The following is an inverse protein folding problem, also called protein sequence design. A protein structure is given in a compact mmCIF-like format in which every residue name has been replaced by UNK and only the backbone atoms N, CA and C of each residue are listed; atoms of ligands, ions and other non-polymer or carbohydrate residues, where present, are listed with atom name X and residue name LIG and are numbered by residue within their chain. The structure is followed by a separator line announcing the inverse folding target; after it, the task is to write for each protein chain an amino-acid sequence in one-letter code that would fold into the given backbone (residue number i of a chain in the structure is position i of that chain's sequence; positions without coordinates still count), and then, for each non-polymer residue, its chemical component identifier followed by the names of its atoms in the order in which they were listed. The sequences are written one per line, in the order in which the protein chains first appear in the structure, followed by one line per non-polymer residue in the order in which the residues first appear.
data_IF_064857353458
#
_entry.id   IF_064857353458
#
_cell.length_a   1.000
_cell.length_b   1.000
_cell.length_c   1.000
_cell.angle_alpha   90.00
_cell.angle_beta   90.00
_cell.angle_gamma   90.00
#
_symmetry.space_group_name_H-M   'P 1'
#
loop_
_entity.id
_entity.type
_entity.pdbx_description
1 polymer ?
#
# COMPACT_ATOMS: atom_id res chain seq x y z
N UNK A 1 -21.67 -4.78 0.08
CA UNK A 1 -21.57 -2.97 -0.47
C UNK A 1 -23.04 -2.65 -0.88
N UNK A 2 -23.65 -1.86 0.19
CA UNK A 2 -25.07 -0.99 -0.04
C UNK A 2 -24.73 0.31 -0.65
N UNK A 3 -25.10 0.82 -1.68
CA UNK A 3 -25.36 1.84 -2.71
C UNK A 3 -23.57 2.40 -2.64
N UNK A 4 -22.85 1.61 -3.08
CA UNK A 4 -21.52 1.77 -3.47
C UNK A 4 -20.39 2.63 -1.55
N UNK A 5 -21.12 1.42 -0.60
CA UNK A 5 -20.77 2.09 0.83
C UNK A 5 -20.33 0.35 1.35
N UNK A 6 -19.43 0.37 2.07
CA UNK A 6 -19.44 -0.79 2.84
C UNK A 6 -19.95 -1.04 4.39
N UNK A 7 -21.32 -1.98 3.91
CA UNK A 7 -22.27 -2.28 5.29
C UNK A 7 -21.44 -2.90 6.16
N UNK A 8 -21.27 -2.75 7.45
CA UNK A 8 -20.89 -3.79 8.24
C UNK A 8 -21.24 -3.84 9.27
N UNK A 9 -22.01 -6.01 9.36
CA UNK A 9 -23.01 -5.79 10.70
C UNK A 9 -21.82 -5.76 11.85
N UNK A 10 -22.70 -6.51 13.30
CA UNK A 10 -21.89 -6.16 14.38
C UNK A 10 -21.27 -7.56 14.43
N UNK A 11 -21.49 -8.43 13.78
CA UNK A 11 -20.51 -9.65 14.12
C UNK A 11 -20.14 -10.24 12.77
N UNK A 12 -18.78 -9.19 11.78
CA UNK A 12 -18.34 -9.48 10.97
C UNK A 12 -17.57 -10.78 10.59
N UNK A 13 -17.71 -11.39 9.50
CA UNK A 13 -16.79 -12.63 9.09
C UNK A 13 -15.31 -11.81 8.57
N UNK A 14 -14.41 -11.90 9.36
CA UNK A 14 -13.50 -11.37 8.65
C UNK A 14 -11.90 -12.68 8.68
N UNK A 15 -11.56 -12.60 6.69
CA UNK A 15 -10.85 -13.77 6.36
C UNK A 15 -9.32 -13.13 6.57
N UNK A 16 -8.60 -14.47 7.36
CA UNK A 16 -7.73 -13.80 7.32
C UNK A 16 -6.70 -15.12 6.86
N UNK A 17 -5.64 -14.43 6.73
CA UNK A 17 -4.03 -15.27 6.41
C UNK A 17 -3.14 -15.34 7.13
N UNK A 18 -3.21 -16.06 8.08
CA UNK A 18 -1.34 -16.41 9.05
C UNK A 18 -0.57 -15.61 8.54
N UNK A 19 0.19 -15.94 7.35
CA UNK A 19 1.47 -16.05 6.76
C UNK A 19 2.12 -16.76 6.98
N UNK A 20 3.76 -16.48 6.53
CA UNK A 20 4.75 -17.85 6.31
C UNK A 20 5.73 -16.66 7.50
N UNK A 21 6.98 -17.76 8.34
CA UNK A 21 7.52 -17.02 8.58
C UNK A 21 7.45 -16.65 10.14
N UNK A 22 7.15 -15.09 10.54
CA UNK A 22 7.04 -14.47 11.52
C UNK A 22 5.75 -14.65 11.81
N UNK A 23 5.28 -14.69 10.47
CA UNK A 23 3.42 -14.62 10.77
C UNK A 23 2.46 -15.24 11.84
N UNK A 24 3.19 -16.29 11.86
CA UNK A 24 2.70 -17.11 13.37
C UNK A 24 3.15 -16.94 14.80
N UNK A 25 3.93 -15.79 14.59
CA UNK A 25 4.09 -15.12 16.36
C UNK A 25 3.15 -13.37 15.74
N UNK A 26 3.36 -12.82 14.84
CA UNK A 26 2.24 -11.61 14.87
C UNK A 26 1.00 -11.75 14.84
N UNK A 27 0.67 -12.56 13.87
CA UNK A 27 -0.86 -12.49 13.57
C UNK A 27 -1.74 -12.87 14.67
N UNK A 28 -1.21 -14.65 15.38
CA UNK A 28 -2.49 -14.55 17.10
C UNK A 28 -1.91 -12.99 17.59
N UNK A 29 -1.27 -12.54 18.38
CA UNK A 29 -1.23 -10.89 19.03
C UNK A 29 -2.18 -10.10 18.29
N UNK A 30 -2.32 -9.98 16.81
CA UNK A 30 -2.86 -8.92 16.35
C UNK A 30 -4.04 -9.35 16.52
N UNK A 31 -4.33 -10.72 16.55
CA UNK A 31 -6.13 -11.10 16.77
C UNK A 31 -6.46 -10.81 18.18
N UNK A 32 -5.62 -10.75 19.17
CA UNK A 32 -6.18 -10.54 20.39
C UNK A 32 -5.94 -8.81 20.73
N UNK A 33 -5.17 -8.03 20.08
CA UNK A 33 -5.08 -7.20 20.33
C UNK A 33 -6.51 -6.20 19.52
N UNK A 34 -7.14 -6.72 18.61
CA UNK A 34 -7.94 -6.13 17.85
C UNK A 34 -9.21 -6.91 18.44
N UNK A 35 -9.56 -7.71 18.95
CA UNK A 35 -10.63 -8.49 19.79
C UNK A 35 -10.35 -7.91 21.27
N UNK A 36 -9.30 -6.98 22.01
CA UNK A 36 -9.48 -6.14 23.45
C UNK A 36 -10.16 -5.04 22.84
N UNK A 37 -9.77 -4.80 21.97
CA UNK A 37 -10.14 -2.88 21.41
C UNK A 37 -11.21 -3.51 21.30
N UNK A 38 -12.24 -4.21 20.40
CA UNK A 38 -13.59 -3.86 20.49
C UNK A 38 -14.21 -4.38 21.34
N UNK A 39 -13.80 -5.59 21.98
CA UNK A 39 -14.28 -5.64 23.59
C UNK A 39 -14.56 -4.05 23.96
N UNK A 40 -13.57 -3.55 24.19
CA UNK A 40 -13.44 -2.14 24.95
C UNK A 40 -14.14 -1.55 24.96
N UNK A 41 -14.10 -1.02 23.05
CA UNK A 41 -14.91 0.24 22.71
C UNK A 41 -16.52 0.10 22.55
N UNK A 42 -16.44 -1.39 22.50
CA UNK A 42 -17.99 -1.59 22.12
C UNK A 42 -19.26 -1.98 23.68
N UNK A 43 -18.39 -2.82 24.21
CA UNK A 43 -18.93 -3.62 25.61
C UNK A 43 -19.14 -4.72 25.15
N UNK A 44 -18.88 -5.45 24.25
CA UNK A 44 -19.70 -6.92 23.51
C UNK A 44 -20.57 -6.42 23.03
N UNK A 45 -21.38 -5.51 22.20
CA UNK A 45 -22.02 -5.47 21.41
C UNK A 45 -21.25 -5.56 19.87
N UNK A 46 -20.50 -5.68 19.25
CA UNK A 46 -20.02 -5.63 18.25
C UNK A 46 -18.46 -7.19 18.85
N UNK A 47 -18.26 -8.07 17.83
CA UNK A 47 -17.11 -8.60 17.70
C UNK A 47 -17.03 -9.15 16.44
N UNK A 48 -16.12 -9.58 15.93
CA UNK A 48 -14.87 -10.10 14.97
C UNK A 48 -15.11 -11.72 14.78
N UNK A 49 -15.75 -12.46 14.01
CA UNK A 49 -15.49 -13.48 13.69
C UNK A 49 -14.40 -13.98 12.91
N UNK A 50 -13.57 -14.80 13.52
CA UNK A 50 -12.27 -14.81 12.48
C UNK A 50 -12.49 -16.36 11.35
N UNK A 51 -11.96 -15.87 10.55
CA UNK A 51 -11.67 -17.02 9.41
C UNK A 51 -10.78 -17.46 8.85
N UNK A 52 -9.93 -18.44 9.01
CA UNK A 52 -8.64 -18.53 8.82
C UNK A 52 -8.91 -18.80 7.38
N UNK A 53 -8.53 -18.37 5.64
CA UNK A 53 -7.98 -18.65 4.81
C UNK A 53 -6.10 -19.30 4.51
N UNK A 54 -6.02 -19.78 3.79
CA UNK A 54 -4.74 -20.32 3.24
C UNK A 54 -3.66 -19.75 2.24
N UNK A 55 -2.88 -19.47 2.60
CA UNK A 55 -1.94 -19.09 1.84
C UNK A 55 -0.85 -19.15 2.03
N UNK A 56 0.70 -19.43 0.65
CA UNK A 56 1.86 -19.17 1.27
C UNK A 56 2.37 -20.86 1.85
N UNK A 57 3.41 -21.10 2.66
CA UNK A 57 3.56 -22.68 2.44
C UNK A 57 2.80 -23.00 3.35
N UNK A 58 1.72 -22.82 4.06
CA UNK A 58 1.00 -23.79 4.57
C UNK A 58 -0.12 -23.81 4.03
N UNK A 59 -0.22 -23.44 2.97
CA UNK A 59 -1.01 -23.77 2.00
C UNK A 59 -0.71 -24.68 0.92
N UNK A 60 0.69 -24.33 0.79
CA UNK A 60 0.87 -25.39 -0.35
C UNK A 60 1.43 -26.67 0.37
N UNK A 61 1.69 -26.70 1.74
CA UNK A 61 2.19 -28.51 2.67
C UNK A 61 0.25 -28.92 2.97
N UNK A 62 -0.10 -27.97 2.54
CA UNK A 62 -1.62 -28.50 3.00
C UNK A 62 -2.28 -28.86 1.82
N UNK A 63 -2.07 -28.58 0.58
CA UNK A 63 -3.29 -28.41 -0.82
C UNK A 63 -1.98 -28.48 -1.88
N UNK A 64 -1.23 -28.68 -2.23
CA UNK A 64 -0.22 -28.65 -2.93
C UNK A 64 -0.37 -27.19 -4.02
N UNK A 65 -0.93 -26.17 -3.80
CA UNK A 65 -1.12 -24.86 -4.00
C UNK A 65 -0.54 -24.03 -3.29
N UNK A 66 -0.05 -23.00 -3.41
CA UNK A 66 0.30 -21.59 -2.65
C UNK A 66 -0.33 -20.73 -2.59
N UNK A 67 -1.53 -20.67 -3.43
CA UNK A 67 -2.65 -19.32 -3.51
C UNK A 67 -4.22 -20.77 -4.03
N UNK A 68 -5.07 -21.24 -3.05
CA UNK A 68 -6.08 -21.61 -3.57
C UNK A 68 -7.11 -20.97 -4.06
N UNK A 69 -7.86 -21.25 -4.83
CA UNK A 69 -9.10 -20.34 -5.57
C UNK A 69 -10.10 -20.09 -4.55
N UNK A 70 -10.40 -21.09 -3.78
CA UNK A 70 -11.13 -21.09 -2.31
C UNK A 70 -10.82 -19.98 -1.40
N UNK A 71 -9.59 -19.37 -1.73
CA UNK A 71 -8.93 -18.33 -0.68
C UNK A 71 -9.18 -17.11 -1.40
N UNK A 72 -9.77 -17.28 -2.52
CA UNK A 72 -9.75 -15.72 -3.50
C UNK A 72 -11.28 -15.78 -3.35
N UNK A 73 -11.90 -16.87 -3.60
CA UNK A 73 -13.44 -16.83 -3.54
C UNK A 73 -13.97 -15.90 -1.72
N UNK A 74 -13.38 -16.57 -1.06
CA UNK A 74 -13.72 -15.69 0.87
C UNK A 74 -13.08 -14.51 0.80
N UNK A 75 -12.02 -14.25 0.10
CA UNK A 75 -11.95 -12.90 0.53
C UNK A 75 -12.62 -11.90 -1.49
N UNK A 76 -13.43 -12.35 -1.85
CA UNK A 76 -14.37 -11.73 -2.85
C UNK A 76 -15.72 -11.72 -1.52
N UNK A 77 -16.22 -12.76 -1.29
CA UNK A 77 -17.49 -13.31 -0.76
C UNK A 77 -17.32 -11.82 0.63
N UNK A 78 -16.23 -12.57 1.35
CA UNK A 78 -16.19 -11.38 2.69
C UNK A 78 -15.42 -9.67 2.59
N UNK A 79 -15.38 -9.46 1.35
CA UNK A 79 -14.87 -8.35 1.36
C UNK A 79 -13.48 -7.68 1.92
N UNK A 80 -13.84 -7.86 3.41
CA UNK A 80 -12.86 -7.19 4.20
C UNK A 80 -11.60 -8.78 4.84
N UNK A 81 -10.29 -8.36 4.53
CA UNK A 81 -9.36 -9.46 4.81
C UNK A 81 -8.21 -8.71 5.49
N UNK A 82 -7.70 -9.57 6.18
CA UNK A 82 -6.13 -8.90 6.81
C UNK A 82 -5.00 -10.43 6.59
N UNK A 83 -3.95 -10.18 6.55
CA UNK A 83 -3.12 -11.12 6.08
C UNK A 83 -1.97 -10.91 7.15
N UNK A 84 -1.25 -11.90 7.37
CA UNK A 84 0.65 -11.66 7.73
C UNK A 84 1.18 -11.86 6.10
N UNK A 85 2.70 -11.80 6.60
CA UNK A 85 3.85 -11.64 5.73
C UNK A 85 3.64 -13.12 4.77
N UNK A 86 3.85 -12.66 3.12
CA UNK A 86 3.96 -14.25 2.45
C UNK A 86 5.23 -14.36 1.89
N UNK A 87 5.91 -15.75 1.62
CA UNK A 87 7.09 -15.86 0.78
C UNK A 87 6.57 -16.16 -0.34
N UNK A 88 7.69 -15.49 -1.14
CA UNK A 88 7.88 -15.77 -2.84
C UNK A 88 8.40 -16.99 -2.90
N UNK A 89 7.72 -17.98 -3.48
CA UNK A 89 8.33 -19.24 -4.33
C UNK A 89 9.07 -19.20 -4.73
N UNK A 90 10.88 -19.21 -4.71
CA UNK A 90 12.01 -19.84 -5.44
C UNK A 90 11.52 -20.01 -6.75
N UNK A 91 12.00 -20.15 -7.46
CA UNK A 91 11.09 -21.12 -9.27
C UNK A 91 9.66 -21.34 -9.40
N UNK A 92 9.25 -21.61 -10.18
CA UNK A 92 8.21 -22.36 -10.25
C UNK A 92 7.19 -21.42 -10.98
N UNK A 93 7.90 -20.01 -11.54
CA UNK A 93 6.78 -19.24 -12.77
C UNK A 93 5.89 -18.40 -11.73
N UNK A 94 6.00 -18.70 -10.16
CA UNK A 94 5.55 -17.51 -9.74
C UNK A 94 6.25 -16.07 -9.07
N UNK A 95 5.71 -15.05 -9.39
CA UNK A 95 6.48 -13.94 -9.22
C UNK A 95 6.77 -13.15 -7.60
N UNK A 96 5.48 -13.69 -7.30
CA UNK A 96 4.95 -12.70 -6.17
C UNK A 96 3.81 -13.45 -5.37
N UNK A 97 3.20 -14.06 -4.38
CA UNK A 97 1.75 -14.33 -3.90
C UNK A 97 1.15 -12.87 -3.92
N UNK A 98 1.92 -11.72 -3.35
CA UNK A 98 1.41 -10.37 -2.61
C UNK A 98 0.57 -10.20 -4.16
N UNK A 99 1.44 -10.12 -4.91
CA UNK A 99 1.32 -9.45 -6.80
C UNK A 99 0.36 -10.22 -7.30
N UNK A 100 0.62 -11.67 -7.04
CA UNK A 100 -0.83 -12.84 -7.19
C UNK A 100 -2.43 -11.77 -6.78
N UNK A 101 -2.34 -11.87 -5.73
CA UNK A 101 -3.55 -11.08 -5.00
C UNK A 101 -4.00 -10.02 -5.28
N UNK A 102 -3.27 -9.05 -5.57
CA UNK A 102 -3.61 -7.82 -5.79
C UNK A 102 -4.29 -8.20 -7.35
N UNK A 103 -3.20 -8.43 -8.58
CA UNK A 103 -3.97 -8.72 -9.59
C UNK A 103 -5.72 -9.45 -9.50
N UNK A 104 -5.65 -10.67 -8.89
CA UNK A 104 -6.60 -11.51 -9.09
C UNK A 104 -7.77 -10.99 -8.49
N UNK A 105 -7.40 -10.10 -7.19
CA UNK A 105 -8.85 -8.97 -6.96
C UNK A 105 -8.85 -7.90 -7.40
N UNK A 106 -8.00 -7.07 -8.33
CA UNK A 106 -7.98 -5.72 -8.84
C UNK A 106 -7.63 -5.08 -7.64
N UNK A 107 -7.21 -5.20 -6.78
CA UNK A 107 -6.49 -4.15 -5.38
C UNK A 107 -5.71 -3.16 -6.12
N UNK A 108 -5.98 -1.89 -6.74
CA UNK A 108 -5.68 -0.99 -7.28
C UNK A 108 -5.06 -0.15 -6.61
N UNK A 109 -5.48 0.08 -5.79
CA UNK A 109 -4.75 1.17 -4.02
C UNK A 109 -4.22 0.72 -3.57
N UNK A 110 -3.04 0.68 -3.08
CA UNK A 110 -1.91 0.32 -1.94
C UNK A 110 -1.87 1.72 -1.43
N UNK A 111 -2.54 1.97 0.08
CA UNK A 111 -2.65 2.79 1.02
C UNK A 111 -1.74 2.12 1.84
N UNK A 112 -0.63 3.57 2.38
CA UNK A 112 0.25 3.43 3.20
C UNK A 112 0.62 4.51 3.96
N UNK A 113 -0.19 4.51 4.91
CA UNK A 113 0.58 5.66 6.34
C UNK A 113 1.68 5.63 6.73
N UNK A 114 2.34 6.62 6.83
CA UNK A 114 3.46 6.86 7.58
C UNK A 114 3.11 7.86 8.50
N UNK A 115 3.51 7.33 9.96
CA UNK A 115 3.80 8.57 10.91
C UNK A 115 4.57 8.16 11.87
N UNK A 116 5.37 8.82 12.31
CA UNK A 116 5.80 8.71 14.06
C UNK A 116 5.11 8.47 14.76
N UNK A 117 6.10 7.65 16.14
CA UNK A 117 5.29 7.23 17.17
C UNK A 117 6.12 7.74 18.57
N UNK A 118 5.83 8.56 19.06
CA UNK A 118 6.87 8.94 20.43
C UNK A 118 7.54 8.26 21.12
N UNK A 119 9.31 8.34 21.24
CA UNK A 119 10.04 6.56 21.94
C UNK A 119 10.07 5.92 21.09
N UNK A 120 9.80 6.21 19.47
CA UNK A 120 10.51 5.52 18.55
C UNK A 120 12.08 6.02 18.15
N UNK A 121 12.90 5.23 17.76
CA UNK A 121 13.94 5.52 17.60
C UNK A 121 13.74 5.75 15.80
N UNK A 122 14.64 7.03 15.46
CA UNK A 122 14.74 7.57 14.00
C UNK A 122 15.80 7.78 13.80
N UNK A 123 16.42 7.56 11.77
CA UNK A 123 17.66 8.65 12.08
C UNK A 123 17.67 10.08 11.70
N UNK A 124 16.42 10.48 11.07
CA UNK A 124 15.94 11.73 11.36
C UNK A 124 15.86 13.04 12.23
N UNK A 125 16.03 14.27 11.93
CA UNK A 125 16.29 15.22 13.19
C UNK A 125 14.57 15.54 13.99
N UNK A 126 13.54 15.23 12.76
CA UNK A 126 12.52 15.41 13.17
C UNK A 126 11.43 15.08 12.86
N UNK A 127 11.23 13.58 13.50
CA UNK A 127 10.54 12.60 12.65
C UNK A 127 9.05 12.70 13.03
N UNK A 128 8.53 13.49 14.10
CA UNK A 128 7.17 14.27 14.10
C UNK A 128 6.64 15.00 12.89
N UNK A 129 7.52 15.88 12.18
CA UNK A 129 6.97 16.10 10.67
C UNK A 129 7.18 15.19 10.24
N UNK A 130 7.21 13.86 10.26
CA UNK A 130 6.29 13.09 9.26
C UNK A 130 5.48 12.31 9.66
N UNK A 131 4.37 12.90 8.73
CA UNK A 131 2.71 12.31 9.04
C UNK A 131 2.72 12.21 7.39
N UNK A 132 2.59 11.21 6.36
CA UNK A 132 2.44 10.79 4.99
C UNK A 132 1.43 9.47 4.85
N UNK A 133 0.49 9.88 3.74
CA UNK A 133 -0.12 8.69 3.16
C UNK A 133 -0.01 8.43 2.10
N UNK A 134 0.34 7.28 1.23
CA UNK A 134 0.80 6.96 0.43
C UNK A 134 0.26 6.20 -0.78
N UNK A 135 -0.95 6.68 -1.27
CA UNK A 135 -1.35 5.77 -2.84
C UNK A 135 -0.52 5.61 -3.32
N UNK A 136 -0.14 4.18 -3.51
CA UNK A 136 0.84 3.68 -4.59
C UNK A 136 -0.48 3.22 -5.38
N UNK A 137 -0.39 3.30 -6.58
CA UNK A 137 -0.78 2.21 -7.80
C UNK A 137 -0.73 1.10 -8.07
N UNK A 138 -1.38 -0.48 -8.00
CA UNK A 138 -1.01 -1.47 -7.96
C UNK A 138 -1.10 -2.74 -8.62
N UNK A 139 -1.94 -2.15 -9.89
CA UNK A 139 -2.07 -3.02 -11.04
C UNK A 139 -1.04 -2.79 -12.58
N UNK A 140 -0.63 -1.77 -12.58
CA UNK A 140 0.06 -1.70 -13.30
C UNK A 140 1.77 -1.37 -13.31
N UNK A 141 2.11 -0.53 -13.94
CA UNK A 141 3.81 0.00 -13.92
C UNK A 141 5.07 -1.36 -14.39
N UNK A 142 5.74 -1.40 -13.97
CA UNK A 142 6.74 -2.90 -13.65
C UNK A 142 6.13 -3.50 -13.57
N UNK A 143 5.52 -3.71 -12.39
CA UNK A 143 4.93 -4.90 -11.62
C UNK A 143 3.87 -5.64 -12.48
N UNK A 144 3.58 -4.86 -13.40
CA UNK A 144 2.72 -5.66 -14.39
C UNK A 144 3.27 -7.26 -14.99
N UNK A 145 4.87 -6.98 -15.07
CA UNK A 145 5.59 -8.31 -15.15
C UNK A 145 5.78 -8.63 -16.77
N UNK A 146 5.72 -7.82 -17.51
CA UNK A 146 6.15 -8.10 -18.76
C UNK A 146 7.18 -8.04 -19.32
N UNK A 147 7.96 -8.97 -18.82
CA UNK A 147 9.47 -8.89 -19.55
C UNK A 147 10.05 -10.56 -20.16
N UNK A 148 11.11 -10.31 -20.97
CA UNK A 148 11.88 -11.10 -21.71
C UNK A 148 13.30 -10.85 -21.11
N UNK A 149 13.75 -12.22 -20.81
CA UNK A 149 15.09 -12.34 -20.10
C UNK A 149 16.11 -12.12 -21.49
N UNK A 150 17.20 -11.35 -21.19
CA UNK A 150 18.47 -11.17 -21.95
C UNK A 150 18.65 -12.46 -22.96
N UNK A 151 19.24 -12.37 -24.40
CA UNK A 151 19.32 -13.38 -25.23
C UNK A 151 17.94 -14.44 -25.58
N UNK A 152 17.14 -14.41 -24.89
CA UNK A 152 16.02 -15.25 -25.05
C UNK A 152 15.30 -15.26 -26.49
N UNK A 153 14.66 -15.93 -26.99
CA UNK A 153 13.74 -15.70 -28.16
C UNK A 153 12.96 -14.69 -28.24
N UNK A 154 12.10 -14.96 -27.19
CA UNK A 154 11.35 -13.42 -27.06
C UNK A 154 11.83 -12.24 -26.68
N UNK A 155 12.82 -11.90 -26.23
CA UNK A 155 13.73 -10.45 -26.29
C UNK A 155 14.00 -10.22 -27.43
N UNK A 156 14.87 -11.49 -28.40
CA UNK A 156 15.30 -10.93 -29.59
C UNK A 156 14.23 -10.70 -30.79
N UNK A 157 12.81 -11.48 -30.47
CA UNK A 157 11.51 -10.75 -31.58
C UNK A 157 11.02 -9.45 -30.97
N UNK A 158 10.85 -8.97 -29.70
CA UNK A 158 10.74 -7.59 -29.33
C UNK A 158 12.00 -6.49 -29.50
N UNK A 159 13.05 -6.90 -29.56
CA UNK A 159 13.87 -6.06 -29.90
C UNK A 159 14.25 -5.61 -31.34
N UNK A 160 13.58 -7.18 -32.24
CA UNK A 160 13.60 -6.93 -33.35
C UNK A 160 12.73 -6.49 -34.29
N UNK A 161 11.27 -6.33 -33.67
CA UNK A 161 10.11 -5.78 -34.21
C UNK A 161 10.67 -4.12 -33.22
N UNK A 162 11.09 -3.62 -32.17
CA UNK A 162 11.42 -1.85 -32.32
C UNK A 162 11.98 -1.38 -33.39
N UNK A 163 13.18 -2.60 -33.11
CA UNK A 163 14.09 -1.82 -34.56
C UNK A 163 13.65 -2.19 -35.73
N UNK A 164 12.75 -2.89 -36.66
CA UNK A 164 13.05 -3.11 -38.08
C UNK A 164 11.45 -2.68 -38.13
N UNK A 165 10.77 -2.72 -36.93
CA UNK A 165 9.37 -1.96 -37.59
C UNK A 165 8.84 -1.01 -36.96
N UNK A 166 9.47 -0.75 -35.78
CA UNK A 166 9.15 0.97 -34.53
C UNK A 166 9.75 1.39 -35.58
N UNK A 167 11.44 1.47 -35.73
CA UNK A 167 12.61 2.33 -35.97
C UNK A 167 12.96 2.49 -35.01
N UNK A 168 12.95 2.12 -33.77
CA UNK A 168 13.97 2.00 -32.62
C UNK A 168 15.16 1.58 -32.89
N UNK A 169 16.19 3.17 -32.57
CA UNK A 169 17.74 2.67 -32.71
C UNK A 169 18.71 3.02 -31.37
N UNK A 170 17.74 3.23 -30.61
CA UNK A 170 18.55 3.62 -29.26
C UNK A 170 18.65 2.42 -28.47
N UNK A 171 18.41 0.90 -28.77
CA UNK A 171 18.75 -0.41 -28.04
C UNK A 171 20.34 -0.48 -28.07
N UNK A 172 21.05 -0.07 -27.17
CA UNK A 172 22.74 0.08 -27.63
C UNK A 172 23.50 -1.41 -27.40
N UNK A 173 22.90 -2.48 -26.97
CA UNK A 173 23.42 -3.86 -26.83
C UNK A 173 22.76 -4.71 -27.33
N UNK A 174 21.61 -4.87 -28.56
CA UNK A 174 20.63 -5.88 -28.93
C UNK A 174 20.42 -7.25 -28.68
N UNK A 175 21.86 -7.83 -28.55
CA UNK A 175 21.87 -9.55 -28.38
C UNK A 175 21.81 -9.62 -27.11
N UNK A 176 22.21 -8.34 -26.28
CA UNK A 176 22.77 -8.90 -24.77
C UNK A 176 21.54 -8.29 -23.93
N UNK A 177 20.60 -7.38 -24.09
CA UNK A 177 19.50 -6.98 -23.85
C UNK A 177 18.14 -7.38 -23.28
N UNK A 178 17.71 -7.32 -22.00
CA UNK A 178 16.53 -7.82 -21.27
C UNK A 178 15.86 -6.70 -21.51
N UNK A 179 14.32 -7.22 -21.51
CA UNK A 179 13.19 -5.94 -22.17
C UNK A 179 12.31 -6.02 -21.25
N UNK A 180 12.07 -4.75 -20.51
CA UNK A 180 10.63 -4.64 -20.05
C UNK A 180 9.97 -3.90 -20.18
N UNK A 181 8.54 -3.78 -20.08
CA UNK A 181 7.50 -3.20 -20.63
C UNK A 181 6.93 -2.32 -19.34
N UNK A 182 6.72 -0.89 -19.05
CA UNK A 182 6.10 -0.11 -18.19
C UNK A 182 4.63 0.51 -18.66
N UNK A 183 2.86 -0.39 -18.60
CA UNK A 183 2.12 0.24 -18.89
C UNK A 183 1.69 1.21 -17.97
N UNK A 184 1.07 1.89 -17.98
CA UNK A 184 0.28 3.31 -17.38
C UNK A 184 -0.79 4.07 -18.30
N UNK A 185 -1.91 3.45 -17.68
CA UNK A 185 -2.91 4.06 -18.06
C UNK A 185 -3.41 5.25 -17.70
N UNK A 186 -4.82 5.47 -18.64
CA UNK A 186 -5.74 7.07 -17.59
C UNK A 186 -6.32 6.21 -16.89
N UNK A 187 -6.76 4.64 -17.05
CA UNK A 187 -7.97 4.99 -16.05
C UNK A 187 -7.46 4.33 -15.19
N UNK A 188 -5.95 3.47 -15.06
CA UNK A 188 -5.32 2.96 -13.89
C UNK A 188 -5.21 4.63 -13.10
N UNK A 189 -4.39 5.30 -13.69
CA UNK A 189 -4.34 6.60 -12.85
C UNK A 189 -5.04 7.36 -12.34
N UNK A 190 -6.59 7.15 -13.02
CA UNK A 190 -8.00 7.97 -12.37
C UNK A 190 -8.52 7.34 -11.54
N UNK A 191 -8.22 6.58 -11.57
CA UNK A 191 -8.68 5.03 -10.25
C UNK A 191 -7.64 5.68 -8.96
N UNK A 192 -6.41 5.75 -8.94
CA UNK A 192 -5.94 6.25 -7.83
C UNK A 192 -6.08 7.63 -7.39
N UNK A 193 -5.94 7.98 -8.54
CA UNK A 193 -6.04 9.71 -8.02
C UNK A 193 -7.13 10.21 -7.69
N UNK A 194 -8.47 9.47 -7.71
CA UNK A 194 -9.28 9.58 -6.90
C UNK A 194 -9.23 9.27 -5.87
N UNK A 195 -9.02 8.14 -5.57
CA UNK A 195 -8.93 7.26 -4.05
C UNK A 195 -8.18 8.61 -3.24
N UNK A 196 -7.10 8.82 -3.39
CA UNK A 196 -6.04 9.78 -3.08
C UNK A 196 -6.99 11.32 -2.67
N UNK A 197 -7.37 12.09 -3.67
CA UNK A 197 -8.52 12.93 -3.55
C UNK A 197 -9.31 12.71 -2.72
N UNK A 198 -10.22 11.48 -2.74
CA UNK A 198 -11.42 11.88 -1.99
C UNK A 198 -10.44 11.03 -0.13
N UNK A 199 -9.91 10.67 -0.50
CA UNK A 199 -8.84 10.31 0.76
C UNK A 199 -8.74 11.78 1.54
N UNK A 200 -8.21 12.61 1.08
CA UNK A 200 -7.54 13.99 1.38
C UNK A 200 -9.24 15.11 2.59
N UNK A 201 -9.90 14.58 0.89
CA UNK A 201 -11.59 15.19 1.26
C UNK A 201 -12.11 14.87 2.55
N UNK A 202 -12.07 13.53 2.91
CA UNK A 202 -12.72 12.88 4.01
C UNK A 202 -11.80 13.11 5.42
N UNK A 203 -10.40 13.17 5.07
CA UNK A 203 -9.38 13.40 6.37
C UNK A 203 -9.13 14.48 6.38
N UNK A 204 -9.54 15.48 5.38
CA UNK A 204 -9.09 16.99 5.88
C UNK A 204 -7.97 17.35 5.55
N UNK A 205 -7.60 16.66 4.79
CA UNK A 205 -5.46 16.53 4.27
C UNK A 205 -5.05 17.90 3.48
N UNK A 206 -4.25 18.86 3.69
CA UNK A 206 -3.70 19.82 3.35
C UNK A 206 -3.41 19.47 1.78
N UNK A 207 -2.91 18.72 1.35
CA UNK A 207 -2.47 18.06 -0.05
C UNK A 207 -2.65 17.11 -0.61
N UNK A 208 -2.87 17.10 -1.82
CA UNK A 208 -2.22 15.94 -2.55
C UNK A 208 -1.37 16.08 -3.55
N UNK A 209 -0.05 15.18 -3.61
CA UNK A 209 0.96 15.16 -4.80
C UNK A 209 1.02 14.11 -5.39
N UNK A 210 1.31 14.41 -6.85
CA UNK A 210 1.85 13.70 -7.72
C UNK A 210 2.70 13.59 -7.94
N UNK A 211 3.81 12.24 -7.78
CA UNK A 211 5.02 12.00 -7.45
C UNK A 211 5.34 11.44 -9.28
N UNK A 212 5.83 11.84 -9.49
CA UNK A 212 6.47 11.10 -10.93
C UNK A 212 7.96 11.17 -11.40
N UNK A 213 7.94 10.74 -12.75
CA UNK A 213 9.88 10.89 -13.13
C UNK A 213 9.35 11.40 -14.69
N UNK A 214 7.92 11.76 -14.63
CA UNK A 214 7.70 12.61 -16.26
C UNK A 214 8.09 13.34 -16.99
N UNK A 215 9.50 14.44 -16.63
CA UNK A 215 10.86 14.77 -17.38
C UNK A 215 11.41 14.15 -18.11
N UNK A 216 11.78 12.49 -17.95
CA UNK A 216 12.50 11.66 -18.40
C UNK A 216 11.20 10.38 -18.89
N UNK A 217 10.19 9.61 -18.43
CA UNK A 217 9.04 9.39 -19.06
C UNK A 217 7.76 9.89 -19.65
N UNK A 218 8.02 10.45 -21.01
CA UNK A 218 6.93 11.93 -21.10
C UNK A 218 5.72 11.35 -20.68
N UNK A 219 5.60 10.18 -21.27
CA UNK A 219 3.84 9.50 -22.04
C UNK A 219 3.70 8.10 -21.06
N UNK A 220 4.46 8.23 -19.99
CA UNK A 220 4.08 7.07 -18.89
C UNK A 220 3.83 8.12 -17.85
N UNK A 221 4.73 8.14 -17.22
CA UNK A 221 5.27 9.17 -15.56
C UNK A 221 4.43 10.23 -15.79
N UNK A 222 5.12 10.98 -17.29
CA UNK A 222 4.06 12.38 -17.59
C UNK A 222 2.62 12.20 -18.01
N UNK A 223 2.54 11.14 -18.35
CA UNK A 223 0.80 11.27 -18.44
C UNK A 223 0.11 10.83 -17.32
N UNK A 224 0.80 10.36 -16.34
CA UNK A 224 0.27 9.99 -15.04
C UNK A 224 -0.15 11.34 -14.28
N UNK A 225 0.96 12.39 -14.43
CA UNK A 225 1.06 13.70 -14.14
C UNK A 225 -0.31 14.46 -14.90
N UNK A 226 -0.22 14.48 -16.25
CA UNK A 226 -1.43 15.17 -16.62
C UNK A 226 -2.57 14.30 -16.36
N UNK A 227 -2.62 13.39 -16.29
CA UNK A 227 -4.06 12.85 -16.10
C UNK A 227 -4.61 13.00 -14.93
N UNK A 228 -3.67 13.23 -13.75
CA UNK A 228 -4.07 12.99 -12.11
C UNK A 228 -4.63 14.85 -12.03
N UNK A 229 -3.93 15.77 -12.82
CA UNK A 229 -4.41 17.19 -12.91
C UNK A 229 -5.79 17.25 -13.45
N UNK A 230 -5.86 16.91 -14.87
CA UNK A 230 -7.17 16.33 -15.74
C UNK A 230 -8.73 16.12 -14.50
N UNK A 231 -7.95 14.53 -14.00
CA UNK A 231 -8.77 14.47 -12.94
C UNK A 231 -9.36 15.02 -11.75
N UNK A 232 -8.21 15.96 -11.25
CA UNK A 232 -8.70 17.28 -10.24
C UNK A 232 -9.73 18.22 -10.67
N UNK A 233 -9.62 18.59 -12.03
CA UNK A 233 -10.54 19.83 -12.25
C UNK A 233 -11.52 19.32 -13.10
N UNK A 234 -12.03 18.18 -13.40
CA UNK A 234 -13.30 17.56 -14.21
C UNK A 234 -14.34 16.87 -13.45
N UNK A 235 -13.40 16.15 -12.52
CA UNK A 235 -14.66 15.21 -10.92
C UNK A 235 -14.32 15.97 -9.77
N UNK A 236 -13.50 16.71 -9.72
CA UNK A 236 -13.81 17.77 -8.03
C UNK A 236 -13.73 19.06 -8.28
N UNK A 237 -13.67 19.34 -9.24
CA UNK A 237 -13.90 21.14 -9.94
C UNK A 237 -12.77 21.82 -9.50
N UNK A 238 -11.65 21.18 -9.38
CA UNK A 238 -10.15 21.95 -8.77
C UNK A 238 -9.69 23.40 -9.63
N UNK A 239 -9.52 24.18 -9.25
CA UNK A 239 -9.01 25.37 -10.41
C UNK A 239 -7.78 25.54 -10.00
N UNK A 240 -6.62 26.18 -11.11
CA UNK A 240 -5.45 26.17 -11.49
C UNK A 240 -4.93 27.77 -10.41
N UNK A 241 -4.07 27.35 -9.46
CA UNK A 241 -3.38 27.82 -9.10
C UNK A 241 -2.11 28.78 -9.52
N UNK A 242 -2.29 30.19 -9.52
CA UNK A 242 -0.97 30.76 -10.08
C UNK A 242 -0.47 30.72 -11.54
N UNK A 243 -1.60 30.05 -12.78
CA UNK A 243 -1.59 29.90 -13.50
C UNK A 243 -1.08 28.33 -14.26
N UNK A 244 -1.35 27.58 -13.30
CA UNK A 244 -0.71 26.14 -13.29
C UNK A 244 0.77 25.53 -13.42
N UNK A 245 0.83 24.28 -12.99
CA UNK A 245 -0.54 23.64 -13.51
C UNK A 245 -0.80 23.05 -11.53
N UNK A 246 -0.60 23.79 -10.80
CA UNK A 246 -0.55 23.29 -9.27
C UNK A 246 -2.20 23.56 -9.66
N UNK A 247 -3.36 23.11 -8.98
CA UNK A 247 -4.38 23.36 -9.13
C UNK A 247 -4.42 23.53 -7.20
N UNK A 248 -6.06 23.79 -7.16
CA UNK A 248 -6.61 23.96 -5.48
C UNK A 248 -8.51 23.61 -5.92
N UNK A 249 -8.53 22.64 -5.10
CA UNK A 249 -10.12 22.43 -4.41
C UNK A 249 -10.65 22.72 -3.16
N UNK A 250 -11.50 23.10 -2.70
CA UNK A 250 -12.47 23.49 -1.44
C UNK A 250 -12.99 22.11 -1.26
N UNK A 251 -12.52 21.76 0.14
CA UNK A 251 -13.34 20.35 0.75
C UNK A 251 -14.32 20.86 0.84
N UNK A 252 -15.30 20.19 0.25
CA UNK A 252 -16.61 20.26 0.68
C UNK A 252 -17.18 20.11 1.99
N UNK A 253 -16.40 19.32 3.04
CA UNK A 253 -17.24 19.39 4.32
C UNK A 253 -16.83 20.20 5.22
N UNK A 254 -15.28 20.93 5.20
CA UNK A 254 -14.75 21.81 6.19
C UNK A 254 -14.64 23.08 5.77
N UNK A 255 -14.65 23.33 4.35
CA UNK A 255 -14.41 24.57 3.69
C UNK A 255 -12.81 24.95 3.71
N UNK A 256 -11.86 24.23 4.08
CA UNK A 256 -10.69 24.22 3.94
C UNK A 256 -9.93 23.92 2.38
N UNK A 257 -9.05 24.39 2.01
CA UNK A 257 -8.15 24.57 0.50
C UNK A 257 -7.70 22.82 0.46
N UNK A 258 -7.62 22.08 0.01
CA UNK A 258 -6.72 21.51 -0.39
C UNK A 258 -5.92 21.40 -2.25
N UNK A 259 -4.76 21.70 -1.91
CA UNK A 259 -3.39 22.03 -2.76
C UNK A 259 -3.39 20.75 -3.24
N UNK A 260 -3.74 20.24 -4.90
CA UNK A 260 -3.23 19.41 -5.42
C UNK A 260 -1.91 20.01 -6.32
N UNK A 261 -0.53 19.51 -6.08
CA UNK A 261 0.69 19.26 -6.76
C UNK A 261 1.18 18.55 -7.32
N UNK A 262 2.23 18.57 -8.07
CA UNK A 262 3.60 17.76 -8.40
C UNK A 262 4.70 17.39 -8.04
N UNK A 263 5.38 16.67 -7.73
CA UNK A 263 7.12 16.71 -7.20
C UNK A 263 7.37 15.64 -8.36
N UNK A 264 8.91 15.39 -9.22
CA UNK A 264 9.85 14.77 -9.62
C UNK A 264 10.20 13.81 -8.68
N UNK A 265 10.28 12.62 -9.02
CA UNK A 265 10.49 11.12 -7.97
C UNK A 265 12.15 11.34 -7.02
N UNK A 266 12.78 11.69 -7.83
CA UNK A 266 14.33 12.20 -7.32
C UNK A 266 14.09 12.95 -6.01
N UNK A 267 13.49 14.28 -6.84
CA UNK A 267 13.38 15.14 -5.83
C UNK A 267 12.20 15.11 -4.59
N UNK A 268 11.12 14.12 -4.97
CA UNK A 268 10.45 13.69 -3.86
C UNK A 268 11.42 12.81 -2.29
N UNK A 269 12.42 11.85 -2.97
CA UNK A 269 13.39 11.31 -2.16
C UNK A 269 14.07 12.34 -1.10
N UNK A 270 14.35 13.37 -1.49
CA UNK A 270 15.09 14.51 -1.14
C UNK A 270 14.15 15.49 0.48
N UNK A 271 12.94 15.46 -0.56
CA UNK A 271 11.70 16.40 0.18
C UNK A 271 10.87 15.51 1.06
N UNK A 272 11.00 14.37 1.14
CA UNK A 272 10.85 13.72 2.20
C UNK A 272 11.43 14.26 3.54
N UNK A 273 12.59 14.09 3.25
CA UNK A 273 13.47 13.74 4.11
C UNK A 273 13.97 15.50 4.57
N UNK A 274 13.99 16.78 4.23
CA UNK A 274 14.76 17.81 3.95
C UNK A 274 13.39 18.89 4.75
N UNK A 275 12.09 18.42 4.15
CA UNK A 275 11.04 19.25 4.49
C UNK A 275 9.40 18.16 4.64
N UNK A 276 9.51 17.55 5.40
CA UNK A 276 8.60 16.15 5.35
C UNK A 276 7.13 16.86 5.95
N UNK A 277 6.71 17.92 6.32
CA UNK A 277 5.64 18.69 6.89
C UNK A 277 5.27 19.51 5.81
N UNK A 278 5.80 19.44 4.46
CA UNK A 278 4.63 20.17 3.48
C UNK A 278 4.10 19.12 2.40
N UNK A 279 4.23 17.83 2.90
CA UNK A 279 3.33 16.52 2.15
C UNK A 279 2.51 16.04 3.25
N UNK A 280 0.95 15.42 2.96
CA UNK A 280 0.36 14.80 3.57
C UNK A 280 -0.34 13.78 2.63
N UNK A 281 -0.64 13.57 1.71
CA UNK A 281 -1.37 12.90 0.38
C UNK A 281 -0.38 12.70 -0.83
N UNK A 282 0.18 11.59 -0.74
CA UNK A 282 1.60 11.39 -1.82
C UNK A 282 0.19 9.86 -2.96
N UNK A 283 0.54 10.51 -3.89
CA UNK A 283 -0.19 9.59 -5.36
C UNK A 283 0.90 9.53 -6.67
N UNK A 284 1.08 7.95 -6.77
CA UNK A 284 2.27 8.04 -7.51
C UNK A 284 2.37 6.47 -8.31
N UNK A 285 2.58 6.04 -8.95
CA UNK A 285 3.01 4.74 -9.45
C UNK A 285 3.61 3.68 -8.79
N UNK A 286 3.84 2.11 -9.33
CA UNK A 286 3.99 0.83 -8.56
C UNK A 286 5.68 1.38 -7.79
N UNK A 287 6.31 1.50 -8.91
CA UNK A 287 7.42 1.88 -8.27
C UNK A 287 7.96 2.59 -7.85
N UNK A 288 7.70 3.52 -8.11
CA UNK A 288 7.95 4.96 -7.38
C UNK A 288 7.31 4.97 -5.99
N UNK A 289 6.28 4.46 -5.73
CA UNK A 289 5.20 3.62 -4.25
C UNK A 289 5.89 3.43 -3.61
N UNK A 290 6.44 1.46 -4.31
CA UNK A 290 7.28 0.93 -3.32
C UNK A 290 8.80 1.36 -2.98
N UNK A 291 9.63 2.41 -3.26
CA UNK A 291 10.95 3.22 -3.00
C UNK A 291 9.92 4.26 -1.79
N UNK A 292 9.51 5.23 -2.02
CA UNK A 292 8.99 6.11 -1.58
C UNK A 292 8.28 5.63 0.29
N UNK A 293 7.65 4.56 0.12
CA UNK A 293 6.78 4.09 1.09
C UNK A 293 7.65 3.34 2.13
N UNK A 294 8.81 2.43 1.43
CA UNK A 294 10.23 1.83 2.62
C UNK A 294 10.88 3.32 2.70
N UNK A 295 11.46 4.16 1.75
CA UNK A 295 12.01 5.04 2.66
C UNK A 295 11.42 6.29 3.52
N UNK A 296 10.23 6.02 3.87
CA UNK A 296 9.32 6.84 4.66
C UNK A 296 9.30 6.34 5.95
N UNK A 297 8.97 4.86 5.86
CA UNK A 297 8.89 3.80 6.96
C UNK A 297 10.16 4.20 7.52
N UNK A 298 11.63 3.72 7.14
CA UNK A 298 12.48 3.90 7.57
C UNK A 298 12.82 5.31 8.59
N UNK A 299 12.52 6.54 8.18
CA UNK A 299 12.27 7.74 8.85
C UNK A 299 11.90 7.85 10.47
N UNK A 300 10.69 6.88 10.33
CA UNK A 300 10.20 6.65 11.57
C UNK A 300 9.67 5.82 12.15
N UNK A 301 10.90 4.93 12.03
CA UNK A 301 11.14 3.56 12.92
C UNK A 301 11.51 2.20 12.31
N UNK A 302 11.32 2.28 10.88
CA UNK A 302 11.44 1.21 10.27
C UNK A 302 10.55 0.53 9.89
N UNK A 303 10.16 -0.41 8.87
CA UNK A 303 8.61 -0.99 8.42
C UNK A 303 8.36 -2.50 9.26
N UNK A 304 8.70 -2.73 10.38
CA UNK A 304 8.23 -3.17 11.44
C UNK A 304 6.90 -2.11 11.92
N UNK A 305 6.86 -0.73 11.73
CA UNK A 305 5.25 0.09 12.35
C UNK A 305 4.93 0.71 11.50
N UNK A 306 5.30 0.17 10.08
CA UNK A 306 4.67 0.59 8.88
C UNK A 306 3.57 -0.41 8.35
N UNK A 307 1.67 0.09 8.42
CA UNK A 307 0.83 -0.55 7.86
C UNK A 307 0.62 -0.24 6.61
N UNK A 308 0.15 -1.38 6.04
CA UNK A 308 -0.19 -1.21 4.91
C UNK A 308 -1.92 -2.06 4.34
N UNK A 309 -2.52 -1.17 3.35
CA UNK A 309 -3.94 -1.79 2.58
C UNK A 309 -3.75 -1.69 1.28
N UNK A 310 -4.30 -2.83 0.80
CA UNK A 310 -4.53 -3.26 -0.58
C UNK A 310 -6.08 -3.07 -0.74
N UNK A 311 -6.69 -1.77 -1.63
CA UNK A 311 -8.04 -2.18 -1.66
C UNK A 311 -8.69 -1.61 -3.03
N UNK A 312 -9.95 -1.99 -3.62
CA UNK A 312 -10.56 -1.77 -4.61
C UNK A 312 -11.67 -1.15 -4.40
N UNK A 313 -11.83 0.33 -4.46
CA UNK A 313 -12.57 0.97 -3.69
C UNK A 313 -14.22 0.83 -4.26
N UNK A 314 -14.41 0.27 -5.74
CA UNK A 314 -15.04 0.22 -6.52
C UNK A 314 -15.95 -0.77 -6.49
N UNK A 315 -15.63 -2.55 -5.89
CA UNK A 315 -15.86 -3.28 -5.68
C UNK A 315 -16.28 -3.43 -3.52
N UNK A 316 -15.50 -3.05 -3.15
CA UNK A 316 -14.90 -2.95 -1.94
C UNK A 316 -14.63 -3.82 -1.40
N UNK A 317 -13.76 -4.88 -2.41
CA UNK A 317 -12.58 -6.18 -1.72
C UNK A 317 -11.50 -5.09 -1.53
N UNK A 318 -10.78 -5.64 0.13
CA UNK A 318 -9.78 -4.73 1.04
C UNK A 318 -8.92 -6.09 1.23
N UNK A 319 -7.65 -5.68 1.40
CA UNK A 319 -6.50 -6.91 2.35
C UNK A 319 -5.25 -5.98 2.76
N UNK A 320 -5.89 -6.31 4.21
CA UNK A 320 -4.63 -5.33 4.92
C UNK A 320 -3.81 -6.04 5.17
N UNK A 321 -2.67 -5.72 5.50
CA UNK A 321 -1.18 -6.22 5.55
C UNK A 321 0.00 -5.57 5.93
N UNK A 322 0.44 -6.23 6.70
CA UNK A 322 2.19 -6.44 7.22
C UNK A 322 3.01 -5.68 6.07
N UNK A 323 3.34 -4.44 6.04
CA UNK A 323 4.57 -3.97 5.05
C UNK A 323 6.04 -4.71 5.03
N UNK A 324 6.45 -5.65 5.75
CA UNK A 324 7.77 -5.87 5.83
C UNK A 324 7.53 -7.91 5.14
N UNK A 325 8.94 -8.39 4.96
CA UNK A 325 8.96 -9.91 4.76
C UNK A 325 8.65 -10.93 6.10
N UNK A 326 9.12 -11.86 5.55
CA UNK A 326 8.53 -13.05 6.46
C UNK A 326 9.57 -13.59 7.26
N UNK A 327 10.78 -12.66 6.88
CA UNK A 327 11.97 -13.19 8.24
C UNK A 327 12.09 -14.61 8.92
N UNK A 328 12.34 -15.82 7.96
CA UNK A 328 11.81 -16.91 8.90
C UNK A 328 12.80 -17.43 9.45
N UNK A 329 14.20 -16.65 9.94
CA UNK A 329 15.30 -17.18 10.56
C UNK A 329 14.73 -16.95 11.90
N UNK A 330 13.62 -15.83 12.22
CA UNK A 330 12.88 -15.42 13.64
C UNK A 330 11.97 -15.96 13.75
N UNK A 331 10.91 -16.98 12.84
CA UNK A 331 10.01 -17.37 13.61
C UNK A 331 9.83 -18.59 14.49
N UNK A 332 8.94 -18.18 15.28
CA UNK A 332 8.81 -19.03 16.86
C UNK A 332 9.82 -18.40 18.02
N UNK A 333 9.96 -17.06 17.54
CA UNK A 333 10.77 -16.63 19.10
C UNK A 333 10.19 -15.77 19.79
N UNK A 334 8.85 -15.37 18.96
CA UNK A 334 8.60 -13.97 20.08
C UNK A 334 9.37 -12.43 19.96
N UNK A 335 10.32 -12.68 18.98
CA UNK A 335 11.34 -11.58 18.58
C UNK A 335 11.18 -10.13 18.14
N UNK A 336 10.11 -10.27 17.12
CA UNK A 336 9.51 -9.71 16.23
C UNK A 336 8.79 -8.64 16.95
N UNK A 337 8.55 -7.35 15.80
CA UNK A 337 7.80 -6.06 16.23
C UNK A 337 6.55 -6.89 15.47
N UNK A 338 5.03 -6.55 16.09
CA UNK A 338 4.11 -7.12 15.35
C UNK A 338 3.21 -6.01 14.94
N UNK A 339 3.76 -4.65 15.09
CA UNK A 339 3.23 -3.25 15.36
C UNK A 339 2.78 -2.87 13.76
N UNK A 340 3.28 -3.66 12.74
CA UNK A 340 2.96 -3.16 11.52
C UNK A 340 1.53 -3.97 11.42
N UNK A 341 1.54 -5.09 11.77
CA UNK A 341 0.18 -5.33 11.39
C UNK A 341 -1.00 -5.30 12.32
N UNK A 342 -0.83 -5.01 13.36
CA UNK A 342 -1.67 -4.33 14.33
C UNK A 342 -2.04 -2.93 13.57
N UNK A 343 -1.15 -2.15 13.35
CA UNK A 343 -1.54 -0.76 12.94
C UNK A 343 -2.22 -1.09 11.53
N UNK A 344 -1.99 -2.26 10.79
CA UNK A 344 -2.77 -2.88 9.27
C UNK A 344 -4.15 -3.01 9.99
N UNK A 345 -3.87 -3.67 10.90
CA UNK A 345 -5.77 -3.91 11.32
C UNK A 345 -6.34 -3.00 12.16
N UNK A 346 -5.79 -1.68 12.50
CA UNK A 346 -6.17 -0.66 12.93
C UNK A 346 -6.88 0.34 11.74
N UNK A 347 -6.16 0.45 10.81
CA UNK A 347 -6.46 0.54 9.06
C UNK A 347 -8.05 0.07 8.90
N UNK A 348 -7.56 -1.43 9.15
CA UNK A 348 -9.12 -2.09 8.91
C UNK A 348 -10.43 -1.68 9.60
N UNK A 349 -10.23 -1.71 10.64
CA UNK A 349 -11.25 -1.20 11.82
C UNK A 349 -11.70 0.26 11.23
N UNK A 350 -10.90 1.19 11.04
CA UNK A 350 -11.14 2.13 10.62
C UNK A 350 -12.11 2.43 8.96
N UNK A 351 -11.47 1.27 7.97
CA UNK A 351 -12.61 1.22 6.90
C UNK A 351 -13.67 0.41 6.89
N UNK A 352 -13.58 -0.31 7.99
CA UNK A 352 -14.79 -0.84 8.43
C UNK A 352 -16.09 0.00 9.62
N UNK A 353 -15.34 1.75 9.55
CA UNK A 353 -16.47 2.30 10.51
C UNK A 353 -16.32 2.23 12.00
N UNK A 354 -15.20 1.51 12.31
CA UNK A 354 -15.45 1.16 13.69
C UNK A 354 -14.11 2.08 14.40
N UNK A 355 -14.11 3.47 14.33
CA UNK A 355 -13.02 4.29 14.70
C UNK A 355 -12.72 4.43 16.45
N UNK A 356 -13.54 3.81 17.12
CA UNK A 356 -13.45 4.45 18.68
C UNK A 356 -12.44 3.12 18.68
N UNK A 357 -12.43 1.36 18.31
CA UNK A 357 -11.79 0.65 18.73
C UNK A 357 -10.35 0.97 17.90
N UNK A 358 -10.11 1.51 16.76
CA UNK A 358 -9.50 1.69 16.07
C UNK A 358 -8.29 2.36 17.00
N UNK A 359 -8.93 3.96 17.68
CA UNK A 359 -8.48 4.62 18.76
C UNK A 359 -8.36 4.57 19.54
N UNK A 360 -8.32 3.34 20.32
CA UNK A 360 -7.53 2.23 20.98
C UNK A 360 -6.74 1.55 20.84
N UNK A 361 -6.55 0.86 19.87
CA UNK A 361 -5.46 0.65 19.34
C UNK A 361 -4.35 1.64 19.13
N UNK A 362 -4.31 2.28 18.47
CA UNK A 362 -3.50 3.61 18.63
C UNK A 362 -2.96 4.08 19.93
N UNK A 363 -3.64 4.13 20.70
CA UNK A 363 -3.27 4.55 21.99
C UNK A 363 -2.72 3.57 22.92
N UNK A 364 -3.11 2.04 22.27
CA UNK A 364 -1.96 1.31 23.02
C UNK A 364 -0.97 1.02 22.37
N UNK A 365 -0.59 1.24 21.28
CA UNK A 365 0.74 1.10 20.49
C UNK A 365 1.67 2.63 21.18
N UNK A 366 0.95 3.84 21.65
CA UNK A 366 1.16 5.12 21.94
C UNK A 366 2.15 4.57 23.45
N UNK A 367 1.25 3.66 24.38
CA UNK A 367 1.56 3.68 25.40
C UNK A 367 2.56 2.38 25.36
N UNK A 368 2.57 1.44 24.51
CA UNK A 368 3.99 0.50 24.56
C UNK A 368 5.09 0.98 24.24
N UNK A 369 5.33 2.03 23.24
CA UNK A 369 6.53 2.45 22.76
C UNK A 369 6.82 3.42 24.46
N UNK A 370 5.92 4.20 24.32
CA UNK A 370 6.83 5.10 25.06
C UNK A 370 7.02 4.70 26.80
N UNK A 371 6.49 3.39 26.90
CA UNK A 371 6.83 2.97 28.08
C UNK A 371 7.82 1.62 28.14
N UNK A 372 8.71 1.97 26.90
CA UNK A 372 9.11 0.49 26.60
C UNK A 372 8.76 -0.90 26.63
N UNK A 373 7.71 -1.13 26.87
CA UNK A 373 7.29 -2.31 26.73
C UNK A 373 7.11 -2.72 25.06
N UNK A 374 8.35 -3.02 24.69
CA UNK A 374 8.46 -3.09 23.08
C UNK A 374 9.39 -4.84 22.74
N UNK A 375 8.51 -5.20 21.87
CA UNK A 375 10.14 -6.30 21.33
C UNK A 375 11.38 -5.66 21.13
N UNK A 376 12.31 -7.15 20.50
CA UNK A 376 13.85 -6.14 20.47
C UNK A 376 13.77 -5.93 19.24
N UNK A 377 13.10 -5.80 18.39
CA UNK A 377 13.43 -5.48 17.26
C UNK A 377 12.89 -3.97 16.40
N UNK A 378 11.99 -3.38 17.88
CA UNK A 378 11.89 -1.64 17.92
C UNK A 378 13.24 -1.17 18.95
N UNK A 379 14.04 -1.91 19.35
CA UNK A 379 14.81 -1.41 20.07
C UNK A 379 16.27 -1.46 19.64
N UNK A 380 16.34 -2.21 18.56
CA UNK A 380 17.61 -2.43 17.58
C UNK A 380 17.77 -1.02 16.38
N UNK A 381 16.65 -0.67 16.07
CA UNK A 381 16.70 0.19 15.47
C UNK A 381 17.57 1.81 15.51
#
# INVERSE_FOLDING_TARGET
MENGTLSVPNDPIIHYIEGDGIGVDITPVMIDVVNAAVSKAYGGEKSIVWSEVLAGEKAFNATGEWLPQATLDAMKTGLVSIKGPLTTPVGGGIRSLNVALRQKLDLYACVRPVRWYDGTPSPVRAPQDVDMVIFRENSEDVYAGIEWEAESDGAKQVIDFLQNVMGVDKIRFPNTSGIGIKPVSKEGTARIGRAAIQYAIDNDQPSVTLVHKGNIMKFTEGGFRDWGYTLAKEEFGATELDGGPWCTLTNPHTGNTIVIKDVIADAMLQQIITRPAEYSVLTTMNLNGDYISDALAAQVGGIGIAPGANINYDTGISIFEATHGTAPKYAGQDKVNPGSLILSAEMMLRHMGWKEAADLIVKGMEGAISNKTVTLSLIHI
#
